data_IF_420139725099
#
_entry.id   IF_420139725099
#
_cell.length_a   1.000
_cell.length_b   1.000
_cell.length_c   1.000
_cell.angle_alpha   90.00
_cell.angle_beta   90.00
_cell.angle_gamma   90.00
#
_symmetry.space_group_name_H-M   'P 1'
#
loop_
_entity.id
_entity.type
_entity.pdbx_description
1 polymer ?
#
# COMPACT_ATOMS: atom_id res chain seq x y z
N UNK A 1 22.08 -10.49 43.79
CA UNK A 1 23.74 -10.55 43.67
C UNK A 1 23.73 -9.29 42.48
N UNK A 2 24.97 -8.70 42.44
CA UNK A 2 25.66 -7.53 41.88
C UNK A 2 25.67 -7.77 40.38
N UNK A 3 26.02 -6.96 39.46
CA UNK A 3 26.18 -7.45 38.45
C UNK A 3 27.85 -8.05 38.39
N UNK A 4 28.61 -6.97 39.29
CA UNK A 4 29.55 -7.34 39.06
C UNK A 4 30.51 -8.13 40.09
N UNK A 5 29.47 -8.61 41.16
CA UNK A 5 29.24 -10.29 41.61
C UNK A 5 29.28 -11.04 40.83
N UNK A 6 28.33 -10.94 39.32
CA UNK A 6 28.37 -12.07 38.42
C UNK A 6 29.39 -12.23 37.40
N UNK A 7 30.13 -10.80 36.63
CA UNK A 7 31.32 -10.38 35.78
C UNK A 7 32.38 -10.94 36.71
N UNK A 8 32.58 -10.68 38.24
CA UNK A 8 33.52 -11.47 38.92
C UNK A 8 33.65 -12.73 39.02
N UNK A 9 32.54 -13.21 39.24
CA UNK A 9 32.47 -14.64 39.49
C UNK A 9 32.87 -15.38 37.99
N UNK A 10 32.43 -14.88 36.98
CA UNK A 10 32.71 -15.86 35.45
C UNK A 10 34.37 -15.26 35.24
N UNK A 11 34.98 -14.26 35.42
CA UNK A 11 36.12 -13.73 35.42
C UNK A 11 37.18 -14.95 36.18
N UNK A 12 36.57 -14.93 37.46
CA UNK A 12 37.22 -16.07 38.54
C UNK A 12 37.05 -17.58 38.25
N UNK A 13 35.94 -18.38 37.38
CA UNK A 13 35.60 -19.36 37.00
C UNK A 13 36.30 -19.71 35.63
N UNK A 14 36.47 -18.82 34.91
CA UNK A 14 36.88 -18.62 33.61
C UNK A 14 38.53 -18.84 33.80
N UNK A 15 39.49 -18.19 34.51
CA UNK A 15 40.51 -18.17 35.39
C UNK A 15 41.07 -19.71 35.94
N UNK A 16 40.10 -19.60 36.74
CA UNK A 16 40.13 -21.73 37.52
C UNK A 16 40.44 -22.38 36.31
N UNK A 17 39.19 -22.46 34.92
CA UNK A 17 39.50 -23.44 33.91
C UNK A 17 40.48 -23.53 33.54
N UNK A 18 41.02 -21.98 33.66
CA UNK A 18 42.67 -22.39 32.54
C UNK A 18 44.06 -22.02 33.01
N UNK A 19 43.91 -22.05 34.53
CA UNK A 19 45.05 -21.72 35.29
C UNK A 19 45.48 -20.48 35.12
N UNK A 20 44.27 -19.51 35.10
CA UNK A 20 44.85 -18.17 35.15
C UNK A 20 44.98 -17.28 36.27
N UNK A 21 45.46 -16.24 36.46
CA UNK A 21 45.16 -15.25 37.62
C UNK A 21 43.64 -14.23 36.89
N UNK A 22 42.40 -14.30 38.07
CA UNK A 22 41.47 -13.64 37.75
C UNK A 22 41.60 -11.76 37.21
N UNK A 23 43.03 -11.17 37.60
CA UNK A 23 43.26 -10.20 37.39
C UNK A 23 43.90 -10.38 35.79
N UNK A 24 44.26 -11.05 35.26
CA UNK A 24 44.33 -10.88 33.98
C UNK A 24 43.56 -11.10 32.69
N UNK A 25 42.32 -11.18 33.08
CA UNK A 25 40.74 -10.99 32.69
C UNK A 25 40.48 -9.52 32.27
N UNK A 26 40.31 -8.70 30.85
CA UNK A 26 40.09 -7.61 31.08
C UNK A 26 38.97 -7.08 30.45
N UNK A 27 38.12 -8.29 29.92
CA UNK A 27 36.43 -7.92 29.98
C UNK A 27 35.66 -9.50 29.27
N UNK A 28 34.66 -8.86 29.41
CA UNK A 28 33.37 -9.98 29.37
C UNK A 28 32.33 -9.26 27.72
N UNK A 29 32.26 -9.99 27.18
CA UNK A 29 31.99 -9.79 25.86
C UNK A 29 30.88 -10.86 25.71
N UNK A 30 29.35 -10.19 25.51
CA UNK A 30 28.12 -11.48 25.67
C UNK A 30 27.80 -11.71 23.80
N UNK A 31 27.74 -12.74 23.12
CA UNK A 31 27.15 -13.12 22.01
C UNK A 31 25.82 -13.72 22.18
N UNK A 32 25.09 -13.43 21.90
CA UNK A 32 23.41 -13.42 21.68
C UNK A 32 23.31 -13.69 19.75
N UNK A 33 23.24 -14.67 19.18
CA UNK A 33 22.87 -15.41 18.04
C UNK A 33 21.29 -15.52 18.07
N UNK A 34 21.27 -14.92 16.49
CA UNK A 34 19.69 -15.24 16.21
C UNK A 34 18.57 -16.77 16.14
N UNK A 35 19.69 -17.89 16.69
CA UNK A 35 19.06 -18.80 16.71
C UNK A 35 20.59 -19.59 17.60
N UNK A 36 20.26 -20.54 18.96
CA UNK A 36 21.24 -21.40 19.98
C UNK A 36 21.08 -20.44 20.93
N UNK A 37 22.64 -21.07 22.25
CA UNK A 37 22.59 -20.71 23.01
C UNK A 37 23.67 -19.67 23.07
N UNK A 38 23.18 -18.32 23.88
CA UNK A 38 23.86 -17.47 24.22
C UNK A 38 25.23 -17.90 24.53
N UNK A 39 26.52 -17.20 23.89
CA UNK A 39 27.84 -17.51 24.49
C UNK A 39 28.66 -16.33 25.13
N UNK A 40 29.24 -15.88 26.03
CA UNK A 40 30.05 -15.15 26.30
C UNK A 40 31.74 -15.24 25.83
N UNK A 41 32.12 -14.09 25.81
CA UNK A 41 33.72 -14.28 25.47
C UNK A 41 34.58 -13.75 26.87
N UNK A 42 35.35 -13.89 27.11
CA UNK A 42 36.33 -13.43 27.74
C UNK A 42 37.56 -12.61 27.38
N UNK A 43 38.07 -11.70 27.56
CA UNK A 43 38.91 -11.48 26.54
C UNK A 43 40.69 -11.15 27.60
N UNK A 44 41.10 -12.01 27.22
CA UNK A 44 42.93 -12.03 28.05
C UNK A 44 43.79 -11.00 27.00
N UNK A 45 44.58 -10.46 27.59
CA UNK A 45 45.30 -9.58 26.51
C UNK A 45 45.07 -9.70 24.87
N UNK A 46 43.96 -9.46 24.37
CA UNK A 46 43.79 -9.21 23.19
C UNK A 46 42.87 -11.02 22.67
N UNK A 47 42.94 -11.91 23.34
CA UNK A 47 42.90 -13.28 22.82
C UNK A 47 41.61 -13.75 23.44
N UNK A 48 40.18 -13.96 22.92
CA UNK A 48 39.38 -14.30 23.03
C UNK A 48 39.14 -15.61 23.39
N UNK A 49 38.56 -16.04 24.30
CA UNK A 49 38.17 -17.19 24.93
C UNK A 49 36.77 -17.17 24.91
N UNK A 50 35.88 -18.24 24.32
CA UNK A 50 34.64 -18.77 24.29
C UNK A 50 33.78 -19.61 25.38
N UNK A 51 33.08 -19.04 26.21
CA UNK A 51 32.49 -19.70 27.42
C UNK A 51 30.82 -19.98 26.86
N UNK A 52 30.40 -21.18 27.35
CA UNK A 52 28.77 -21.03 27.02
C UNK A 52 28.34 -20.54 28.51
N UNK A 53 27.18 -19.39 28.02
CA UNK A 53 26.37 -19.33 29.57
C UNK A 53 25.20 -19.45 29.25
N UNK A 54 24.59 -19.96 30.53
CA UNK A 54 22.79 -20.74 30.53
C UNK A 54 22.00 -19.66 30.20
N UNK A 55 20.71 -19.49 30.13
CA UNK A 55 19.55 -18.88 30.05
C UNK A 55 19.32 -17.75 31.14
N UNK A 56 19.66 -18.44 32.03
CA UNK A 56 19.01 -18.13 33.75
C UNK A 56 20.16 -17.08 34.25
N UNK A 57 21.49 -17.51 33.78
CA UNK A 57 22.53 -16.37 34.07
C UNK A 57 22.53 -15.02 32.99
N UNK A 58 22.07 -15.48 31.79
CA UNK A 58 21.92 -14.20 31.13
C UNK A 58 21.11 -13.19 31.07
N UNK A 59 20.21 -13.62 31.81
CA UNK A 59 18.86 -13.09 32.50
C UNK A 59 19.12 -11.91 33.58
N UNK A 60 19.87 -12.71 34.37
CA UNK A 60 20.49 -12.02 35.57
C UNK A 60 21.60 -10.93 35.04
N UNK A 61 22.16 -11.25 34.51
CA UNK A 61 22.99 -10.49 33.65
C UNK A 61 22.44 -8.76 33.14
N UNK A 62 21.20 -9.40 32.37
CA UNK A 62 20.54 -8.23 31.86
C UNK A 62 19.14 -7.49 32.40
N UNK A 63 18.78 -8.10 33.56
CA UNK A 63 17.86 -7.26 34.33
C UNK A 63 18.35 -5.79 35.32
N UNK A 64 19.97 -5.30 35.04
CA UNK A 64 20.40 -4.03 35.74
C UNK A 64 21.89 -3.42 34.88
N UNK A 65 22.22 -3.89 33.81
CA UNK A 65 23.00 -3.26 33.07
C UNK A 65 21.86 -2.18 32.53
N UNK A 66 22.77 -0.87 32.74
CA UNK A 66 22.38 0.40 32.15
C UNK A 66 22.49 0.09 30.44
N UNK A 67 21.60 -0.17 29.78
CA UNK A 67 21.67 0.26 28.37
C UNK A 67 22.07 1.18 27.65
N UNK A 68 23.91 1.88 28.24
CA UNK A 68 23.90 3.03 27.35
C UNK A 68 24.24 3.15 26.04
N UNK A 69 23.40 4.26 25.01
CA UNK A 69 24.14 4.20 24.08
C UNK A 69 22.93 3.03 23.09
N UNK A 70 21.81 3.71 22.78
CA UNK A 70 21.14 3.40 21.76
C UNK A 70 20.81 1.81 21.57
N UNK A 71 19.82 1.65 22.02
CA UNK A 71 18.89 0.90 21.08
C UNK A 71 18.57 1.84 20.34
N UNK A 72 19.55 1.95 18.69
CA UNK A 72 19.13 2.41 17.34
C UNK A 72 18.05 1.89 17.23
N UNK A 73 16.66 2.48 17.81
CA UNK A 73 15.39 2.18 16.74
C UNK A 73 15.50 1.84 15.50
N UNK A 74 15.13 0.55 15.12
CA UNK A 74 15.90 -0.08 14.26
C UNK A 74 15.32 1.27 13.13
N UNK A 75 16.40 0.95 12.65
CA UNK A 75 16.56 2.79 11.63
C UNK A 75 15.21 3.09 11.07
N UNK A 76 14.18 4.30 11.59
CA UNK A 76 12.72 4.34 12.01
C UNK A 76 13.12 5.54 10.36
N UNK A 77 12.58 5.22 9.56
CA UNK A 77 11.89 6.45 8.68
C UNK A 77 11.10 6.77 9.07
N UNK A 78 11.14 7.65 9.80
CA UNK A 78 10.09 8.93 9.33
C UNK A 78 9.53 9.23 7.99
N UNK A 79 8.77 8.32 7.69
CA UNK A 79 7.93 9.33 6.30
C UNK A 79 6.81 10.15 7.02
N UNK A 80 6.99 10.98 6.52
CA UNK A 80 5.74 11.68 6.63
C UNK A 80 5.42 11.15 5.83
N UNK A 81 3.52 10.84 5.76
CA UNK A 81 2.53 10.83 5.03
C UNK A 81 2.36 11.69 3.95
N UNK A 82 3.24 11.59 3.03
CA UNK A 82 2.77 12.78 1.91
C UNK A 82 1.61 13.58 2.30
N UNK A 83 1.20 14.56 1.61
CA UNK A 83 0.27 15.35 1.74
C UNK A 83 -1.10 14.66 0.78
N UNK A 84 -1.86 14.18 1.44
CA UNK A 84 -2.93 13.23 0.89
C UNK A 84 -3.88 14.02 0.02
N UNK A 85 -5.11 13.92 -1.12
CA UNK A 85 -6.23 14.25 -1.69
C UNK A 85 -6.56 14.40 -0.55
N UNK A 86 -7.55 15.70 -0.72
CA UNK A 86 -9.13 15.94 -0.39
C UNK A 86 -9.80 14.62 -0.51
N UNK A 87 -10.47 14.68 0.60
CA UNK A 87 -11.54 13.36 0.87
C UNK A 87 -10.92 11.84 0.69
N UNK A 88 -9.73 11.74 0.48
CA UNK A 88 -9.19 10.67 0.75
C UNK A 88 -9.64 9.36 2.28
N UNK A 89 -10.14 8.45 1.96
CA UNK A 89 -11.28 7.91 3.42
C UNK A 89 -10.43 6.56 4.00
N UNK A 90 -9.38 6.02 2.97
CA UNK A 90 -7.99 4.65 3.44
C UNK A 90 -6.45 4.94 2.80
N UNK A 91 -5.61 5.04 3.56
CA UNK A 91 -4.18 5.13 2.91
C UNK A 91 -3.42 4.03 3.70
N UNK A 92 -2.75 3.01 3.46
CA UNK A 92 -1.97 2.34 3.36
C UNK A 92 -0.27 2.64 3.12
N UNK A 93 0.53 1.88 3.73
CA UNK A 93 2.24 2.15 3.14
C UNK A 93 1.72 0.66 3.25
N UNK A 94 2.95 -0.23 2.03
CA UNK A 94 3.26 -1.38 1.96
C UNK A 94 4.85 -1.43 1.69
N UNK A 95 5.63 -1.85 2.87
CA UNK A 95 6.99 -2.08 2.55
C UNK A 95 7.46 -3.49 1.83
N UNK A 96 7.82 -3.33 1.11
CA UNK A 96 8.96 -4.75 0.12
C UNK A 96 10.16 -4.38 0.40
N UNK A 97 11.09 -5.16 0.43
CA UNK A 97 12.52 -5.06 0.30
C UNK A 97 13.58 -4.30 -0.48
N UNK A 98 12.63 -4.13 -1.45
CA UNK A 98 13.51 -2.89 -2.25
C UNK A 98 12.78 -2.02 -2.73
N UNK A 99 11.72 -2.01 -2.23
CA UNK A 99 10.34 -0.25 -2.37
C UNK A 99 9.60 -0.48 -1.43
N UNK A 100 8.82 0.68 -1.61
CA UNK A 100 7.98 1.16 -0.55
C UNK A 100 6.47 1.79 -1.68
N UNK A 101 5.90 1.12 -1.54
CA UNK A 101 4.13 1.42 -2.32
C UNK A 101 2.78 2.71 -1.41
N UNK A 102 2.30 3.77 -1.95
CA UNK A 102 1.49 3.83 -1.29
C UNK A 102 0.20 3.42 -1.93
N UNK A 103 -0.80 3.04 -1.21
CA UNK A 103 -2.28 2.79 -1.74
C UNK A 103 -2.94 3.54 -1.01
N UNK A 104 -4.10 3.94 -1.54
CA UNK A 104 -4.85 5.41 -1.15
C UNK A 104 -5.95 5.10 -1.73
N UNK A 105 -7.56 4.58 -1.33
CA UNK A 105 -8.45 5.15 -1.57
C UNK A 105 -9.34 5.92 -1.25
N UNK A 106 -10.05 7.03 -2.23
CA UNK A 106 -10.41 7.88 -2.00
C UNK A 106 -11.91 8.60 -2.92
N UNK A 107 -12.28 9.72 -3.05
CA UNK A 107 -13.41 9.93 -3.92
C UNK A 107 -13.46 11.23 -4.32
N UNK A 108 -14.11 11.54 -5.93
CA UNK A 108 -14.14 12.81 -6.28
C UNK A 108 -16.13 13.16 -6.48
N UNK A 109 -16.41 14.15 -6.12
CA UNK A 109 -18.06 14.81 -6.06
C UNK A 109 -18.57 14.26 -7.56
N UNK A 110 -19.59 14.45 -7.51
CA UNK A 110 -20.58 14.62 -8.44
C UNK A 110 -20.11 16.11 -9.21
N UNK A 111 -19.38 15.62 -11.17
CA UNK A 111 -19.50 16.44 -11.56
C UNK A 111 -19.30 16.36 -13.36
N UNK A 112 -19.17 17.47 -14.18
CA UNK A 112 -19.33 16.36 -15.58
C UNK A 112 -17.71 16.49 -15.63
N UNK A 113 -17.67 15.61 -16.62
CA UNK A 113 -15.88 14.93 -16.98
C UNK A 113 -16.00 15.08 -18.39
N UNK A 114 -15.05 15.43 -19.51
CA UNK A 114 -14.44 15.21 -20.69
C UNK A 114 -14.91 13.49 -21.45
N UNK A 115 -15.82 13.20 -21.90
CA UNK A 115 -15.81 11.67 -22.26
C UNK A 115 -15.10 11.89 -24.29
N UNK A 116 -14.25 11.25 -23.97
CA UNK A 116 -13.75 11.63 -25.57
C UNK A 116 -13.99 9.79 -26.48
N UNK A 117 -15.26 10.27 -27.48
CA UNK A 117 -15.46 9.03 -28.74
C UNK A 117 -14.20 9.35 -29.61
N UNK A 118 -13.61 8.11 -30.21
CA UNK A 118 -12.95 8.16 -31.47
C UNK A 118 -13.78 7.13 -32.12
N UNK A 119 -14.34 7.33 -33.61
CA UNK A 119 -14.62 7.01 -34.32
C UNK A 119 -13.80 6.53 -35.47
N UNK A 120 -14.04 5.89 -36.65
CA UNK A 120 -13.44 5.59 -37.59
C UNK A 120 -13.25 6.93 -38.81
N UNK A 121 -14.32 8.03 -38.68
CA UNK A 121 -14.31 8.94 -39.14
C UNK A 121 -14.59 10.50 -38.20
N UNK A 122 -14.34 10.78 -37.21
CA UNK A 122 -14.16 11.64 -36.05
C UNK A 122 -13.80 11.67 -34.80
N UNK A 123 -13.42 12.33 -34.10
CA UNK A 123 -12.82 12.57 -32.91
C UNK A 123 -14.38 13.63 -32.05
N UNK A 124 -15.23 13.23 -30.96
CA UNK A 124 -16.36 14.15 -30.50
C UNK A 124 -16.18 13.97 -28.91
N UNK A 125 -16.05 15.15 -28.43
CA UNK A 125 -15.63 15.33 -26.78
C UNK A 125 -17.37 15.54 -26.19
N UNK A 126 -17.65 14.81 -25.35
CA UNK A 126 -19.06 15.14 -24.43
C UNK A 126 -18.58 15.56 -23.13
N UNK A 127 -19.42 16.37 -22.54
CA UNK A 127 -19.45 16.47 -20.78
C UNK A 127 -20.49 15.75 -20.44
N UNK A 128 -20.13 14.75 -20.18
CA UNK A 128 -20.92 13.93 -19.51
C UNK A 128 -20.82 13.97 -17.64
N UNK A 129 -22.25 14.09 -16.82
CA UNK A 129 -21.97 13.86 -15.49
C UNK A 129 -21.57 12.91 -15.08
N UNK A 130 -21.55 13.00 -13.93
CA UNK A 130 -20.91 11.48 -13.60
C UNK A 130 -21.58 11.30 -12.00
N UNK A 131 -22.28 10.59 -11.05
CA UNK A 131 -22.11 10.86 -9.87
C UNK A 131 -20.42 10.36 -8.92
N UNK A 132 -20.63 10.07 -8.11
CA UNK A 132 -19.20 10.56 -7.23
C UNK A 132 -18.62 9.07 -7.51
N UNK A 133 -17.52 9.50 -8.12
CA UNK A 133 -16.16 8.31 -8.52
C UNK A 133 -15.60 8.28 -7.24
N UNK A 134 -15.54 6.70 -6.64
CA UNK A 134 -14.29 6.36 -5.63
C UNK A 134 -13.10 5.60 -6.63
N UNK A 135 -12.13 5.94 -6.31
CA UNK A 135 -10.84 5.57 -6.97
C UNK A 135 -9.78 4.93 -6.28
N UNK A 136 -9.22 4.24 -5.96
CA UNK A 136 -7.85 3.55 -5.57
C UNK A 136 -6.85 3.50 -6.91
N UNK A 137 -5.54 4.33 -5.81
CA UNK A 137 -4.55 4.59 -6.92
C UNK A 137 -3.42 3.62 -6.10
N UNK A 138 -2.48 3.05 -6.53
CA UNK A 138 -1.07 2.37 -5.83
C UNK A 138 0.04 3.07 -6.58
N UNK A 139 0.58 4.29 -5.64
CA UNK A 139 1.70 4.58 -6.08
C UNK A 139 3.74 4.19 -5.77
N UNK A 140 4.36 3.96 -6.41
CA UNK A 140 5.75 3.86 -5.75
C UNK A 140 6.37 5.07 -4.94
N UNK A 141 6.22 4.80 -3.70
CA UNK A 141 7.00 5.71 -2.58
C UNK A 141 8.38 6.40 -2.98
N UNK A 142 9.13 5.90 -3.44
CA UNK A 142 10.37 6.10 -4.32
C UNK A 142 10.63 6.88 -5.30
N UNK A 143 9.55 6.89 -6.63
CA UNK A 143 9.78 7.78 -8.04
C UNK A 143 8.70 8.36 -7.79
N UNK A 144 7.72 8.23 -7.23
CA UNK A 144 6.35 8.87 -7.43
C UNK A 144 5.51 8.80 -8.56
N UNK A 145 5.45 7.40 -9.27
CA UNK A 145 5.02 6.53 -10.58
C UNK A 145 4.03 5.74 -10.08
N UNK A 146 2.58 5.83 -10.49
CA UNK A 146 1.32 5.39 -10.44
C UNK A 146 1.43 3.97 -11.46
N UNK A 147 1.62 2.76 -10.49
CA UNK A 147 1.66 1.75 -10.49
C UNK A 147 0.39 1.21 -11.14
N UNK A 148 -1.01 1.56 -10.60
CA UNK A 148 -2.60 1.29 -10.86
C UNK A 148 -2.98 2.25 -10.21
N UNK A 149 -4.42 2.42 -11.43
CA UNK A 149 -5.51 2.85 -10.54
C UNK A 149 -6.97 2.20 -11.08
N UNK A 150 -7.92 2.31 -9.99
CA UNK A 150 -8.68 2.09 -10.07
C UNK A 150 -10.07 3.07 -10.25
N UNK A 151 -11.47 2.85 -10.62
CA UNK A 151 -12.07 3.74 -10.83
C UNK A 151 -13.57 3.03 -10.68
N UNK A 152 -14.74 3.52 -9.76
CA UNK A 152 -16.11 3.27 -9.59
C UNK A 152 -16.88 4.44 -9.59
N UNK A 153 -18.09 3.82 -9.72
CA UNK A 153 -19.48 4.74 -9.25
C UNK A 153 -19.70 4.65 -7.87
N UNK A 154 -19.75 5.16 -7.27
CA UNK A 154 -20.76 5.16 -5.91
C UNK A 154 -21.69 6.75 -5.79
N UNK A 155 -22.94 6.12 -6.30
CA UNK A 155 -24.15 7.08 -6.17
C UNK A 155 -25.03 7.37 -5.12
N UNK A 156 -24.46 6.35 -4.34
CA UNK A 156 -25.00 6.43 -2.74
C UNK A 156 -24.32 7.48 -2.06
N UNK A 157 -22.94 7.26 -2.36
CA UNK A 157 -21.72 8.06 -1.77
C UNK A 157 -22.48 10.02 -1.48
N UNK A 158 -22.40 10.32 0.06
CA UNK A 158 -22.62 11.51 0.50
C UNK A 158 -21.05 12.01 1.41
N UNK A 159 -21.63 13.63 1.24
CA UNK A 159 -20.55 13.79 2.00
C UNK A 159 -20.34 14.11 3.08
N UNK A 160 -22.02 14.58 3.81
CA UNK A 160 -22.06 13.91 5.12
C UNK A 160 -22.02 12.83 5.88
N UNK A 161 -22.18 11.93 4.66
CA UNK A 161 -21.96 10.10 5.60
C UNK A 161 -21.05 10.13 6.77
N UNK A 162 -20.74 9.53 7.52
CA UNK A 162 -20.40 8.90 8.52
C UNK A 162 -18.98 7.80 7.98
N UNK A 163 -17.59 8.21 8.49
CA UNK A 163 -16.72 7.48 7.82
C UNK A 163 -16.75 5.66 7.62
N UNK A 164 -17.73 5.10 8.63
CA UNK A 164 -18.08 3.93 8.76
C UNK A 164 -18.89 3.36 7.63
N UNK A 165 -19.64 4.70 7.26
CA UNK A 165 -21.03 4.42 6.57
C UNK A 165 -20.08 4.58 4.76
N UNK A 166 -19.35 5.13 4.72
CA UNK A 166 -18.69 5.79 3.50
C UNK A 166 -17.70 4.39 3.04
N UNK A 167 -17.58 3.90 4.09
CA UNK A 167 -16.71 2.32 3.82
C UNK A 167 -17.54 1.44 3.35
N UNK A 168 -18.55 1.69 4.26
CA UNK A 168 -19.44 0.14 3.58
C UNK A 168 -20.42 0.42 2.32
N UNK A 169 -20.29 1.98 1.84
CA UNK A 169 -21.09 2.47 0.57
C UNK A 169 -20.78 1.29 -0.55
N UNK A 170 -21.90 0.69 -1.53
CA UNK A 170 -21.79 -0.19 -2.42
C UNK A 170 -21.18 0.55 -3.35
N UNK A 171 -19.75 -0.44 -4.55
CA UNK A 171 -19.46 0.14 -5.50
C UNK A 171 -20.29 -0.42 -6.86
N UNK A 172 -20.47 0.30 -8.09
CA UNK A 172 -20.58 0.04 -9.18
C UNK A 172 -19.70 0.56 -10.43
N UNK A 173 -20.00 -0.70 -11.28
CA UNK A 173 -19.04 -0.38 -12.46
C UNK A 173 -20.22 0.26 -13.51
N UNK A 174 -18.83 1.44 -14.26
CA UNK A 174 -19.51 1.77 -15.38
C UNK A 174 -19.97 1.26 -16.19
N UNK A 175 -21.09 1.05 -17.26
CA UNK A 175 -22.03 0.25 -18.15
C UNK A 175 -21.08 0.11 -18.88
N UNK A 176 -20.12 0.63 -19.35
CA UNK A 176 -19.89 0.61 -20.81
C UNK A 176 -18.01 0.83 -20.69
N UNK A 177 -17.68 1.23 -19.71
CA UNK A 177 -16.14 0.95 -20.13
C UNK A 177 -15.83 -0.22 -20.37
N UNK A 178 -14.81 -0.38 -21.64
CA UNK A 178 -13.95 -0.86 -21.90
C UNK A 178 -12.59 -0.54 -21.32
N UNK A 179 -12.31 -0.14 -20.71
CA UNK A 179 -11.25 0.15 -19.44
C UNK A 179 -10.88 -0.46 -18.04
N UNK A 180 -12.42 -1.24 -18.00
CA UNK A 180 -12.55 -1.76 -16.52
C UNK A 180 -12.47 -3.24 -16.95
N UNK A 181 -11.21 -4.28 -17.16
CA UNK A 181 -11.07 -5.31 -17.35
C UNK A 181 -11.20 -5.76 -16.04
N UNK A 182 -12.31 -7.29 -16.02
CA UNK A 182 -12.35 -8.28 -15.25
C UNK A 182 -11.19 -9.24 -14.96
N UNK A 183 -9.91 -9.35 -14.29
CA UNK A 183 -9.14 -9.99 -14.10
C UNK A 183 -9.68 -10.79 -12.88
N UNK A 184 -9.50 -12.04 -12.97
CA UNK A 184 -9.86 -12.99 -11.88
C UNK A 184 -11.30 -13.16 -11.14
N UNK A 185 -12.04 -12.43 -11.45
CA UNK A 185 -13.22 -12.22 -10.93
C UNK A 185 -13.09 -10.84 -9.73
N UNK A 186 -12.62 -9.85 -10.46
CA UNK A 186 -11.83 -8.79 -10.02
C UNK A 186 -11.79 -7.45 -10.72
N UNK A 187 -12.58 -6.22 -10.28
CA UNK A 187 -12.67 -4.90 -10.95
C UNK A 187 -10.77 -4.74 -11.18
N UNK A 188 -10.20 -4.99 -11.83
CA UNK A 188 -8.71 -4.71 -11.88
C UNK A 188 -8.74 -4.24 -13.07
N UNK A 189 -7.98 -2.71 -13.01
CA UNK A 189 -7.34 -1.76 -13.65
C UNK A 189 -7.52 -0.94 -14.87
N UNK A 190 -7.53 0.09 -14.61
CA UNK A 190 -7.64 1.06 -15.54
C UNK A 190 -6.26 0.90 -16.77
N UNK A 191 -7.00 0.30 -18.15
CA UNK A 191 -5.89 0.58 -19.04
C UNK A 191 -5.66 1.58 -20.20
N UNK A 192 -4.60 2.15 -18.89
CA UNK A 192 -4.07 3.33 -19.16
C UNK A 192 -2.09 3.26 -19.82
N UNK A 193 -2.40 3.08 -20.97
CA UNK A 193 -0.64 2.82 -21.27
C UNK A 193 0.36 3.24 -21.13
N UNK A 194 0.11 4.95 -20.98
CA UNK A 194 1.01 5.57 -20.26
C UNK A 194 0.87 6.28 -18.59
N UNK A 195 0.45 5.04 -17.72
CA UNK A 195 -0.05 5.64 -16.70
C UNK A 195 1.27 5.33 -15.32
N UNK A 196 2.56 4.56 -15.68
CA UNK A 196 3.68 3.88 -15.09
C UNK A 196 5.01 4.70 -15.82
N UNK A 197 4.43 6.02 -16.70
CA UNK A 197 5.60 6.86 -16.89
C UNK A 197 5.60 7.91 -16.51
N UNK A 198 4.27 8.68 -16.28
CA UNK A 198 3.51 10.10 -15.19
C UNK A 198 4.42 9.38 -13.92
N UNK A 199 4.94 10.89 -13.17
CA UNK A 199 5.59 10.97 -11.86
C UNK A 199 4.47 11.82 -11.60
N UNK A 200 4.19 11.92 -10.21
CA UNK A 200 3.25 12.53 -9.79
C UNK A 200 2.78 12.49 -8.03
N UNK A 201 2.75 13.48 -7.08
CA UNK A 201 2.67 13.29 -5.86
C UNK A 201 1.12 12.88 -4.91
N UNK A 202 1.10 12.26 -4.05
CA UNK A 202 -0.42 11.21 -3.93
C UNK A 202 -1.35 12.89 -4.19
N UNK A 203 -1.24 14.20 -3.74
CA UNK A 203 -2.28 15.14 -4.12
C UNK A 203 -2.39 15.52 -5.10
N UNK A 204 -1.51 15.26 -6.14
CA UNK A 204 -1.83 15.25 -7.51
C UNK A 204 -3.02 14.08 -8.42
N UNK A 205 -2.93 13.10 -7.84
CA UNK A 205 -3.69 12.37 -8.31
C UNK A 205 -5.16 12.39 -8.94
N UNK A 206 -6.19 13.36 -8.57
CA UNK A 206 -7.32 13.37 -8.62
C UNK A 206 -7.40 14.30 -10.09
N UNK A 207 -6.29 15.32 -10.25
CA UNK A 207 -5.62 16.20 -11.16
C UNK A 207 -4.88 15.35 -12.57
N UNK A 208 -4.39 14.74 -12.32
CA UNK A 208 -3.37 14.52 -13.04
C UNK A 208 -3.68 12.69 -13.67
N UNK A 209 -4.36 12.03 -12.53
CA UNK A 209 -4.34 11.01 -13.19
C UNK A 209 -6.00 10.58 -13.37
N UNK A 210 -6.99 10.67 -13.08
CA UNK A 210 -8.23 10.45 -13.01
C UNK A 210 -8.93 11.18 -14.05
N UNK A 211 -8.60 12.72 -13.92
CA UNK A 211 -9.07 13.64 -15.00
C UNK A 211 -8.94 13.13 -16.61
N UNK A 212 -7.08 13.42 -16.49
CA UNK A 212 -6.51 12.59 -17.93
C UNK A 212 -7.08 11.53 -18.38
N UNK A 213 -7.38 10.27 -17.29
CA UNK A 213 -8.03 8.73 -17.46
C UNK A 213 -8.89 9.15 -18.64
N UNK A 214 -9.95 9.92 -17.72
CA UNK A 214 -11.43 9.98 -17.76
C UNK A 214 -11.64 10.71 -19.72
N UNK A 215 -10.43 11.38 -19.67
CA UNK A 215 -9.91 12.42 -21.35
C UNK A 215 -9.68 11.34 -22.37
N UNK A 216 -9.19 10.49 -21.83
CA UNK A 216 -8.62 9.49 -22.75
C UNK A 216 -9.94 9.12 -23.98
N UNK A 217 -9.46 9.02 -25.25
CA UNK A 217 -10.45 8.31 -26.29
C UNK A 217 -10.63 7.61 -25.95
N UNK A 218 -11.89 7.06 -25.36
CA UNK A 218 -12.53 5.33 -26.25
C UNK A 218 -12.37 5.05 -27.48
N UNK A 219 -11.63 4.23 -27.49
CA UNK A 219 -11.81 3.66 -29.33
C UNK A 219 -12.59 2.78 -29.03
N UNK A 220 -13.87 2.97 -29.85
CA UNK A 220 -14.88 1.91 -29.78
C UNK A 220 -14.53 0.54 -31.12
N UNK A 221 -13.30 0.68 -31.73
CA UNK A 221 -12.68 -0.63 -32.56
C UNK A 221 -11.92 -1.58 -31.67
N UNK A 222 -11.04 -0.44 -30.61
CA UNK A 222 -10.18 -1.49 -30.07
C UNK A 222 -9.82 -1.97 -29.19
N UNK A 223 -11.05 -1.82 -28.51
CA UNK A 223 -11.39 -2.47 -27.09
C UNK A 223 -12.40 -2.98 -26.57
N UNK A 224 -13.34 -4.25 -27.93
CA UNK A 224 -14.16 -4.97 -27.28
C UNK A 224 -15.46 -4.41 -28.71
N UNK A 225 -15.60 -5.34 -29.32
CA UNK A 225 -17.12 -4.85 -30.24
C UNK A 225 -17.89 -4.39 -29.33
N UNK A 226 -18.23 -2.87 -30.07
CA UNK A 226 -19.41 -2.22 -30.20
C UNK A 226 -20.54 -2.35 -28.89
N UNK A 227 -20.74 -2.82 -28.17
CA UNK A 227 -21.89 -3.03 -27.55
C UNK A 227 -21.78 -2.99 -25.93
N UNK A 228 -22.68 -2.13 -25.05
CA UNK A 228 -23.01 -2.62 -23.76
C UNK A 228 -23.14 -3.64 -23.81
N UNK A 229 -23.05 -4.53 -22.58
CA UNK A 229 -23.57 -5.26 -21.65
C UNK A 229 -24.20 -5.46 -20.90
N UNK A 230 -25.20 -4.46 -20.68
CA UNK A 230 -25.56 -3.76 -19.81
C UNK A 230 -27.39 -2.90 -20.28
N UNK A 231 -27.10 -1.91 -21.55
CA UNK A 231 -27.79 -0.99 -21.46
C UNK A 231 -28.47 -0.69 -22.52
N UNK A 232 -29.73 -0.50 -22.55
CA UNK A 232 -30.45 0.18 -23.74
C UNK A 232 -29.76 0.36 -24.79
N UNK A 233 -28.65 0.57 -25.10
CA UNK A 233 -27.98 0.93 -26.11
C UNK A 233 -27.55 0.19 -26.95
N UNK A 234 -27.14 -0.67 -28.15
CA UNK A 234 -26.32 -1.18 -29.07
C UNK A 234 -25.09 0.09 -29.54
N UNK A 235 -25.13 1.30 -29.43
CA UNK A 235 -24.19 2.59 -29.59
C UNK A 235 -23.91 2.89 -28.57
N UNK A 236 -22.58 3.34 -28.40
CA UNK A 236 -21.48 3.67 -27.74
C UNK A 236 -22.09 5.49 -27.72
N UNK A 237 -22.00 5.78 -29.41
CA UNK A 237 -22.61 7.59 -29.07
C UNK A 237 -23.91 8.01 -28.89
N UNK A 238 -24.90 7.02 -28.60
CA UNK A 238 -26.29 7.14 -28.45
C UNK A 238 -26.34 7.10 -26.81
N UNK A 239 -25.61 6.10 -26.19
CA UNK A 239 -25.65 6.24 -24.91
C UNK A 239 -24.70 7.61 -24.33
N UNK A 240 -23.89 8.22 -24.69
CA UNK A 240 -22.81 9.75 -24.56
C UNK A 240 -23.76 10.29 -24.09
N UNK A 241 -24.59 10.62 -25.59
CA UNK A 241 -25.66 11.64 -26.12
C UNK A 241 -27.14 11.88 -24.70
N UNK A 242 -27.52 10.28 -24.52
CA UNK A 242 -28.55 9.94 -23.62
C UNK A 242 -28.03 10.27 -22.17
N UNK A 243 -26.46 9.82 -21.54
CA UNK A 243 -25.92 10.26 -20.34
C UNK A 243 -25.80 11.72 -20.39
N UNK A 244 -25.12 12.62 -21.44
CA UNK A 244 -25.18 13.93 -21.27
C UNK A 244 -26.61 14.53 -21.23
N UNK A 245 -27.56 14.59 -21.76
CA UNK A 245 -29.06 14.61 -21.41
C UNK A 245 -29.51 15.08 -20.61
N UNK A 246 -29.70 13.79 -19.98
CA UNK A 246 -30.19 12.77 -19.05
C UNK A 246 -29.60 12.35 -17.71
N UNK A 247 -28.27 12.60 -17.45
CA UNK A 247 -27.30 11.91 -16.45
C UNK A 247 -27.24 10.45 -16.10
N UNK A 248 -26.80 9.90 -15.92
CA UNK A 248 -26.54 8.11 -15.51
C UNK A 248 -27.44 7.70 -14.70
N UNK A 249 -28.42 6.99 -15.61
CA UNK A 249 -29.48 6.01 -15.12
C UNK A 249 -29.15 5.18 -13.85
N UNK A 250 -29.23 5.22 -12.62
CA UNK A 250 -28.55 4.19 -11.39
C UNK A 250 -29.03 2.85 -12.07
N UNK A 251 -30.27 2.07 -13.17
CA UNK A 251 -30.76 0.99 -13.44
C UNK A 251 -29.85 0.44 -14.21
N UNK A 252 -28.81 1.54 -14.91
CA UNK A 252 -27.88 0.86 -16.20
C UNK A 252 -26.40 0.46 -15.04
N UNK A 253 -26.30 0.75 -14.08
CA UNK A 253 -24.98 0.49 -13.20
C UNK A 253 -24.91 -1.44 -12.59
N UNK A 254 -23.69 -1.49 -12.80
CA UNK A 254 -23.50 -3.18 -12.94
C UNK A 254 -22.86 -3.04 -11.04
N UNK A 255 -23.22 -3.99 -10.63
CA UNK A 255 -23.03 -4.02 -9.54
C UNK A 255 -21.35 -4.51 -8.76
N UNK A 256 -20.52 -3.78 -8.25
CA UNK A 256 -19.07 -4.36 -8.47
C UNK A 256 -18.72 -5.50 -7.58
N UNK A 257 -19.89 -5.93 -6.58
CA UNK A 257 -19.67 -6.94 -5.94
C UNK A 257 -18.62 -7.01 -4.59
N UNK A 258 -18.75 -5.23 -4.20
CA UNK A 258 -17.41 -4.49 -3.54
C UNK A 258 -18.32 -3.49 -2.86
N UNK A 259 -17.77 -3.17 -1.72
CA UNK A 259 -17.66 -1.55 -0.97
C UNK A 259 -16.42 -0.75 -1.25
N UNK A 260 -16.53 0.18 -0.90
CA UNK A 260 -15.28 1.06 -0.40
C UNK A 260 -13.85 0.50 -0.23
N UNK A 261 -14.05 -0.12 1.07
CA UNK A 261 -13.35 -0.70 2.08
C UNK A 261 -12.79 -2.34 1.65
N UNK A 262 -13.66 -2.89 0.52
CA UNK A 262 -13.09 -4.41 -0.15
C UNK A 262 -12.09 -3.68 -1.38
N UNK A 263 -12.89 -2.45 -2.24
CA UNK A 263 -11.76 -2.40 -3.48
C UNK A 263 -10.51 -1.70 -2.16
N UNK A 264 -10.78 -1.31 -1.32
CA UNK A 264 -8.88 -0.68 -1.23
C UNK A 264 -7.93 -2.36 -0.73
N UNK A 265 -8.71 -3.15 0.18
CA UNK A 265 -8.08 -4.26 0.51
C UNK A 265 -8.18 -5.44 -0.35
N UNK A 266 -8.44 -5.26 -1.67
CA UNK A 266 -8.53 -6.03 -2.70
C UNK A 266 -7.00 -6.60 -3.22
N UNK A 267 -6.34 -6.85 -2.49
CA UNK A 267 -4.95 -7.92 -2.81
C UNK A 267 -4.79 -8.69 -2.05
N UNK A 268 -5.86 -9.98 -2.05
CA UNK A 268 -5.61 -11.05 -1.00
C UNK A 268 -5.89 -12.18 -1.80
N UNK A 269 -6.24 -12.28 -3.05
CA UNK A 269 -6.53 -13.24 -3.73
C UNK A 269 -5.28 -13.91 -4.81
N UNK A 270 -4.18 -13.37 -5.10
CA UNK A 270 -2.80 -13.72 -5.93
C UNK A 270 -1.49 -13.94 -5.14
N UNK A 271 -1.47 -13.84 -3.82
CA UNK A 271 -0.45 -14.62 -2.87
C UNK A 271 -0.44 -15.96 -2.01
N UNK A 272 -1.24 -16.53 -2.42
CA UNK A 272 -1.25 -18.24 -1.83
C UNK A 272 -1.80 -18.94 -2.48
N UNK A 273 -1.05 -19.48 -3.37
CA UNK A 273 -0.88 -21.09 -3.95
C UNK A 273 0.64 -21.44 -4.23
#
# INVERSE_FOLDING_TARGET
MSLDAVVDRLIVETAQENGDDPHDLEGVALLVPASGMPRAKVLKAGVEVPKTVSLLQLLQLLDRSTVLDALRLPPHRTSHAPPLPPRTMLFSTIDFPEDVEHVLTAWMPPARYPFTLQDENATTTHMVPMPPIVYRAHLRAGDGRLKSLCLTLAPELREEDPPDAKLKTPLYRYPFSNVFGEYGGVLEVACWPTIEKEQMALAELPRKAVHAFLSIPNTAHLYGAGTSHNAPHHDYRALVEDVEAGGLNPDWLIPARLDVAGLHHQQRKEGVA
#
